data_IF_102441635764
#
_entry.id   IF_102441635764
#
_cell.length_a   1.000
_cell.length_b   1.000
_cell.length_c   1.000
_cell.angle_alpha   90.00
_cell.angle_beta   90.00
_cell.angle_gamma   90.00
#
_symmetry.space_group_name_H-M   'P 1'
#
loop_
_entity.id
_entity.type
_entity.pdbx_description
1 polymer ?
#
# COMPACT_ATOMS: atom_id res chain seq x y z
N UNK A 1 -6.10 -9.69 5.79
CA UNK A 1 -6.29 -8.19 5.86
C UNK A 1 -7.24 -7.92 3.97
N UNK A 2 -8.70 -7.32 4.15
CA UNK A 2 -8.98 -6.95 3.04
C UNK A 2 -9.62 -5.52 3.00
N UNK A 3 -8.82 -4.58 2.48
CA UNK A 3 -9.19 -3.22 2.65
C UNK A 3 -9.66 -2.52 1.14
N UNK A 4 -10.78 -2.08 0.77
CA UNK A 4 -11.07 -1.26 -0.44
C UNK A 4 -11.55 0.49 0.63
N UNK A 5 -11.02 1.42 0.23
CA UNK A 5 -12.05 2.75 0.23
C UNK A 5 -13.20 2.95 -0.72
N UNK A 6 -14.17 3.78 0.54
CA UNK A 6 -15.51 3.90 -0.22
C UNK A 6 -15.04 4.27 -1.34
N UNK A 7 -16.63 4.16 -2.69
CA UNK A 7 -16.41 4.55 -4.07
C UNK A 7 -16.24 6.25 -3.74
N UNK A 8 -14.69 6.76 -4.80
CA UNK A 8 -14.73 8.15 -4.96
C UNK A 8 -13.56 8.57 -3.46
N UNK A 9 -13.09 7.62 -2.90
CA UNK A 9 -12.05 7.83 -1.71
C UNK A 9 -10.71 6.99 -2.05
N UNK A 10 -9.62 7.56 -0.93
CA UNK A 10 -8.35 7.08 -1.79
C UNK A 10 -8.32 6.91 -0.18
N UNK A 11 -6.45 6.12 -0.08
CA UNK A 11 -6.02 6.29 1.47
C UNK A 11 -5.36 7.09 1.51
N UNK A 12 -5.63 7.85 2.47
CA UNK A 12 -5.17 9.30 3.41
C UNK A 12 -4.11 8.78 4.58
N UNK A 13 -4.35 7.59 5.25
CA UNK A 13 -3.90 7.32 6.12
C UNK A 13 -3.46 5.76 6.03
N UNK A 14 -2.05 5.50 6.59
CA UNK A 14 -1.66 3.65 6.70
C UNK A 14 -0.80 3.59 7.42
N UNK A 15 -1.26 2.90 8.62
CA UNK A 15 -0.35 2.54 9.82
C UNK A 15 -0.40 0.87 9.92
N UNK A 16 0.58 0.50 10.35
CA UNK A 16 1.25 -1.15 10.61
C UNK A 16 1.63 -1.25 11.24
N UNK A 17 1.62 -2.34 12.61
CA UNK A 17 2.51 -2.48 13.75
C UNK A 17 2.68 -3.80 13.58
N UNK A 18 4.21 -3.94 14.15
CA UNK A 18 4.50 -5.20 14.23
C UNK A 18 3.95 -5.92 15.25
N UNK A 19 2.68 -6.80 15.60
CA UNK A 19 2.63 -7.93 16.98
C UNK A 19 3.18 -9.15 17.19
N UNK A 20 4.66 -8.44 17.72
CA UNK A 20 5.22 -9.55 18.31
C UNK A 20 4.89 -10.93 19.30
N UNK A 21 3.35 -11.06 19.34
CA UNK A 21 2.81 -11.73 20.37
C UNK A 21 2.15 -12.82 18.93
N UNK A 22 1.77 -12.32 17.73
CA UNK A 22 1.12 -12.87 16.86
C UNK A 22 2.32 -13.69 15.75
N UNK A 23 2.89 -12.91 15.47
CA UNK A 23 4.47 -12.63 14.63
C UNK A 23 3.92 -12.13 13.11
N UNK A 24 2.94 -11.15 13.10
CA UNK A 24 2.31 -10.42 12.21
C UNK A 24 1.79 -9.06 12.19
N UNK A 25 1.67 -8.57 11.40
CA UNK A 25 1.80 -6.88 11.19
C UNK A 25 0.43 -6.77 10.69
N UNK A 26 -0.05 -5.92 11.84
CA UNK A 26 -1.49 -5.38 12.05
C UNK A 26 -1.86 -4.06 11.80
N UNK A 27 -2.75 -3.68 10.37
CA UNK A 27 -2.92 -2.93 9.22
C UNK A 27 -4.01 -1.74 9.82
N UNK A 28 -3.92 -0.70 10.05
CA UNK A 28 -5.10 0.48 10.16
C UNK A 28 -4.87 1.51 9.31
N UNK A 29 -6.09 1.77 8.25
CA UNK A 29 -6.18 2.61 7.14
C UNK A 29 -6.96 3.53 7.39
N UNK A 30 -7.28 4.95 6.62
CA UNK A 30 -7.93 6.04 6.72
C UNK A 30 -8.30 6.46 5.05
N UNK A 31 -9.71 6.70 4.63
CA UNK A 31 -9.97 7.24 3.67
C UNK A 31 -9.93 8.47 3.70
N UNK A 32 -10.01 9.07 2.29
CA UNK A 32 -10.38 10.49 1.84
C UNK A 32 -10.99 10.33 0.69
N UNK A 33 -12.37 11.69 0.56
CA UNK A 33 -12.42 12.20 -0.96
C UNK A 33 -11.57 12.54 -2.29
N UNK A 34 -11.46 11.59 -2.77
CA UNK A 34 -10.27 12.02 -4.18
C UNK A 34 -11.44 12.20 -5.49
N UNK A 35 -11.13 12.71 -6.37
CA UNK A 35 -11.96 12.97 -7.91
C UNK A 35 -11.11 12.05 -8.35
N UNK A 36 -12.28 10.65 -8.61
CA UNK A 36 -11.77 9.20 -8.67
C UNK A 36 -13.15 9.61 -10.01
N UNK A 37 -12.53 8.12 -10.94
CA UNK A 37 -14.03 7.98 -11.75
C UNK A 37 -14.32 6.38 -10.71
N UNK A 38 -15.45 5.66 -11.20
CA UNK A 38 -15.96 4.18 -10.78
C UNK A 38 -15.58 3.85 -11.85
N UNK A 39 -13.71 3.47 -11.50
CA UNK A 39 -13.10 2.54 -12.69
C UNK A 39 -12.31 2.08 -11.89
N UNK A 40 -12.14 0.85 -11.11
CA UNK A 40 -11.22 0.16 -9.95
C UNK A 40 -10.86 -1.52 -10.75
N UNK A 41 -9.41 -1.56 -10.77
CA UNK A 41 -8.93 -2.72 -10.98
C UNK A 41 -7.68 -3.21 -9.33
N UNK A 42 -8.39 -4.54 -9.56
CA UNK A 42 -7.58 -5.10 -8.72
C UNK A 42 -6.35 -6.04 -9.60
N UNK A 43 -5.33 -6.17 -8.87
CA UNK A 43 -3.97 -6.91 -9.33
C UNK A 43 -4.36 -8.30 -9.27
N UNK A 44 -3.57 -9.22 -9.38
CA UNK A 44 -2.73 -10.00 -9.05
C UNK A 44 -2.25 -10.46 -7.98
N UNK A 45 -1.93 -10.94 -7.36
CA UNK A 45 -0.93 -11.03 -6.40
C UNK A 45 0.75 -10.63 -6.82
N UNK A 46 1.41 -9.57 -6.52
CA UNK A 46 2.54 -8.88 -7.24
C UNK A 46 3.86 -9.70 -6.42
N UNK A 47 3.89 -10.64 -5.36
CA UNK A 47 5.04 -10.68 -5.14
C UNK A 47 4.97 -12.68 -4.43
N UNK A 48 5.57 -13.36 -4.44
CA UNK A 48 6.00 -14.40 -4.11
C UNK A 48 5.99 -14.27 -2.14
N UNK A 49 6.26 -15.48 -1.65
CA UNK A 49 6.79 -15.38 0.06
C UNK A 49 8.00 -14.99 -0.35
N UNK A 50 8.76 -13.57 0.48
CA UNK A 50 10.17 -14.09 0.99
C UNK A 50 10.83 -13.09 -0.09
N UNK A 51 10.24 -12.32 -1.16
CA UNK A 51 10.33 -11.81 -2.36
C UNK A 51 9.91 -10.25 -1.78
N UNK A 52 10.84 -9.57 -2.70
CA UNK A 52 10.54 -8.17 -2.72
C UNK A 52 10.07 -7.46 -3.88
N UNK A 53 9.05 -6.55 -3.40
CA UNK A 53 7.80 -6.47 -4.74
C UNK A 53 8.58 -4.49 -5.00
N UNK A 54 7.89 -4.39 -6.29
CA UNK A 54 7.65 -2.90 -6.79
C UNK A 54 6.44 -2.85 -7.39
N UNK A 55 5.42 -2.56 -6.91
CA UNK A 55 3.80 -2.56 -7.42
C UNK A 55 3.32 -0.87 -8.00
N UNK A 56 3.25 -0.29 -8.77
CA UNK A 56 2.70 0.83 -9.44
C UNK A 56 1.32 0.42 -10.33
N UNK A 57 0.54 1.76 -10.11
CA UNK A 57 -0.61 1.68 -10.60
C UNK A 57 -0.34 1.90 -11.77
N UNK A 58 -1.16 1.30 -12.71
CA UNK A 58 -1.25 1.72 -14.04
C UNK A 58 -1.92 2.75 -14.69
N UNK A 59 -1.34 2.92 -15.40
CA UNK A 59 -2.03 4.32 -16.47
C UNK A 59 -2.10 5.80 -15.62
N UNK A 60 -3.45 6.00 -15.79
CA UNK A 60 -4.03 7.18 -15.07
C UNK A 60 -4.69 7.00 -13.33
N UNK A 61 -4.15 5.86 -12.78
CA UNK A 61 -4.72 5.22 -11.35
C UNK A 61 -4.06 5.31 -10.51
N UNK A 62 -4.38 5.75 -9.38
CA UNK A 62 -3.54 5.57 -7.65
C UNK A 62 -4.67 4.46 -7.03
N UNK A 63 -4.02 4.07 -5.60
CA UNK A 63 -3.76 3.03 -4.88
C UNK A 63 -5.61 3.77 -4.13
N UNK A 64 -6.38 2.29 -4.23
CA UNK A 64 -7.62 2.78 -3.07
C UNK A 64 -7.41 1.66 -2.51
N UNK A 65 -7.20 0.68 -2.72
CA UNK A 65 -7.56 -0.70 -1.76
C UNK A 65 -6.10 -1.66 -1.66
N UNK A 66 -6.16 -2.69 -0.54
CA UNK A 66 -4.89 -3.13 -0.46
C UNK A 66 -5.49 -4.49 0.16
N UNK A 67 -5.18 -5.60 -0.70
CA UNK A 67 -5.53 -7.02 0.22
C UNK A 67 -3.65 -7.43 0.14
N UNK A 68 -4.09 -8.44 1.74
CA UNK A 68 -2.99 -8.99 1.63
C UNK A 68 -3.66 -9.97 2.73
N UNK A 69 -2.45 -11.32 3.00
CA UNK A 69 -2.64 -12.82 3.56
C UNK A 69 -1.29 -13.24 4.19
N UNK A 70 -1.26 -13.45 5.51
CA UNK A 70 -0.25 -14.01 6.32
C UNK A 70 -0.23 -15.52 5.92
N UNK A 71 1.09 -16.26 6.25
CA UNK A 71 1.21 -17.29 5.76
C UNK A 71 1.94 -17.84 7.11
N UNK A 72 1.93 -18.14 8.11
CA UNK A 72 2.53 -18.67 9.70
C UNK A 72 3.64 -19.57 9.30
N UNK A 73 3.74 -20.03 7.74
CA UNK A 73 5.18 -21.22 8.03
C UNK A 73 6.16 -20.62 7.39
N UNK A 74 5.71 -19.30 6.57
CA UNK A 74 7.12 -18.32 5.57
C UNK A 74 6.78 -17.01 7.14
N UNK A 75 6.01 -16.68 7.49
CA UNK A 75 6.19 -15.68 8.52
C UNK A 75 5.91 -14.44 7.80
N UNK A 76 5.34 -14.11 6.39
CA UNK A 76 5.49 -13.43 5.45
C UNK A 76 4.09 -13.62 4.49
N UNK A 77 3.99 -11.93 3.62
CA UNK A 77 2.58 -11.84 3.47
C UNK A 77 2.79 -11.55 1.69
N UNK A 78 1.72 -12.30 1.08
CA UNK A 78 1.36 -11.82 -0.12
C UNK A 78 0.77 -10.69 -0.22
N UNK A 79 0.68 -9.85 -1.38
CA UNK A 79 0.22 -8.48 -1.56
C UNK A 79 -0.93 -8.43 -3.40
N UNK A 80 -1.94 -7.77 -2.73
CA UNK A 80 -2.68 -7.92 -4.07
C UNK A 80 -3.20 -5.80 -3.91
N UNK A 81 -2.94 -4.70 -5.09
CA UNK A 81 -3.31 -3.81 -4.62
C UNK A 81 -4.47 -3.58 -5.34
N UNK A 82 -5.52 -2.57 -5.54
CA UNK A 82 -6.42 -2.00 -5.70
C UNK A 82 -6.59 -0.54 -6.31
N UNK A 83 -6.05 -0.26 -7.97
CA UNK A 83 -6.05 1.00 -8.43
C UNK A 83 -7.92 1.71 -9.38
N UNK A 84 -8.02 2.56 -8.61
CA UNK A 84 -8.79 3.61 -9.12
C UNK A 84 -8.39 4.88 -10.06
N UNK A 85 -8.94 4.79 -11.23
CA UNK A 85 -8.59 5.80 -11.91
C UNK A 85 -9.16 6.74 -12.02
N UNK A 86 -7.84 8.01 -11.66
CA UNK A 86 -8.16 9.31 -11.34
C UNK A 86 -8.99 10.15 -12.36
N UNK A 87 -9.40 10.58 -11.91
CA UNK A 87 -10.52 12.08 -13.18
C UNK A 87 -9.90 12.57 -14.04
N UNK A 88 -10.33 13.64 -14.77
CA UNK A 88 -9.74 14.57 -15.94
C UNK A 88 -8.28 15.17 -15.35
N UNK A 89 -7.48 15.15 -14.28
CA UNK A 89 -6.13 15.05 -14.03
C UNK A 89 -5.61 14.28 -14.36
N UNK A 90 -4.12 14.44 -14.81
CA UNK A 90 -3.07 13.23 -15.23
C UNK A 90 -2.54 13.24 -13.80
N UNK A 91 -2.24 12.30 -12.93
CA UNK A 91 -1.40 11.92 -11.85
C UNK A 91 0.12 12.09 -12.75
N UNK A 92 0.85 13.37 -11.61
CA UNK A 92 1.91 13.45 -11.92
C UNK A 92 2.46 13.83 -10.64
N UNK A 93 3.87 14.54 -11.11
CA UNK A 93 5.09 14.98 -10.01
C UNK A 93 4.93 13.75 -8.98
N UNK A 94 5.13 12.33 -9.25
CA UNK A 94 5.59 11.35 -8.35
C UNK A 94 6.63 11.52 -7.94
N UNK A 95 6.77 10.93 -6.66
CA UNK A 95 8.22 10.78 -5.75
C UNK A 95 7.99 9.91 -4.80
N UNK A 96 9.34 9.23 -4.44
CA UNK A 96 9.14 8.32 -3.52
C UNK A 96 9.76 8.70 -2.52
N UNK A 97 8.59 7.63 -1.25
CA UNK A 97 9.65 8.28 0.06
C UNK A 97 10.79 7.56 -0.14
N UNK A 98 11.69 7.76 1.24
CA UNK A 98 12.56 6.73 1.71
C UNK A 98 11.93 5.27 2.38
N UNK A 99 12.62 4.48 3.33
CA UNK A 99 11.60 3.82 4.02
C UNK A 99 11.07 4.18 5.24
N UNK A 100 9.36 4.18 4.99
CA UNK A 100 8.68 4.67 6.32
C UNK A 100 8.40 4.00 7.61
N UNK A 101 9.41 3.08 7.68
CA UNK A 101 9.18 2.13 9.07
C UNK A 101 10.58 1.39 8.67
N UNK A 102 11.16 1.28 9.79
CA UNK A 102 11.95 -0.25 10.31
C UNK A 102 11.80 -1.68 10.17
N UNK A 103 12.30 -2.60 10.88
CA UNK A 103 12.33 -3.47 10.77
C UNK A 103 11.94 -3.59 12.59
N UNK A 104 10.59 -4.79 12.52
CA UNK A 104 10.07 -4.90 13.75
C UNK A 104 9.16 -3.62 14.25
N UNK A 105 9.09 -2.11 13.62
CA UNK A 105 8.56 -1.09 13.92
C UNK A 105 7.65 -0.82 13.40
N UNK A 106 6.28 -0.42 14.19
CA UNK A 106 5.42 0.55 13.26
C UNK A 106 6.08 1.25 12.01
N UNK A 107 4.90 1.16 10.88
CA UNK A 107 4.80 2.13 9.83
C UNK A 107 3.67 3.15 10.15
N UNK A 108 3.97 4.26 9.99
CA UNK A 108 2.92 5.20 9.76
C UNK A 108 3.04 6.49 8.95
N UNK A 109 1.95 6.73 8.11
CA UNK A 109 2.14 7.47 6.80
C UNK A 109 0.57 8.20 6.67
N UNK A 110 1.02 9.67 6.53
CA UNK A 110 0.08 10.21 6.25
C UNK A 110 0.85 11.11 4.51
N UNK A 111 -0.75 10.84 3.74
CA UNK A 111 -0.52 11.57 2.29
C UNK A 111 -1.24 12.70 2.65
N UNK A 112 -0.42 13.57 2.36
CA UNK A 112 -1.18 14.86 1.95
C UNK A 112 -1.99 15.44 1.25
N UNK A 113 -2.89 16.09 0.92
CA UNK A 113 -4.04 16.49 0.26
C UNK A 113 -3.83 17.17 -1.13
N UNK A 114 -4.23 16.78 -2.23
CA UNK A 114 -3.77 16.81 -3.53
C UNK A 114 -2.71 15.70 -3.73
N UNK A 115 -2.64 14.34 -2.93
CA UNK A 115 -1.71 13.57 -3.29
C UNK A 115 -2.06 12.28 -3.11
N UNK A 116 -2.01 10.93 -3.70
CA UNK A 116 -1.95 9.97 -3.52
C UNK A 116 -0.95 9.03 -3.61
N UNK A 117 -1.38 7.66 -3.02
CA UNK A 117 -0.16 7.03 -3.58
C UNK A 117 -0.56 6.14 -4.54
N UNK A 118 0.46 6.30 -5.42
CA UNK A 118 0.37 5.38 -6.57
C UNK A 118 1.13 4.19 -6.74
N UNK A 119 2.66 3.70 -5.88
CA UNK A 119 3.90 2.81 -5.94
C UNK A 119 3.81 2.29 -4.54
N UNK A 120 3.87 1.39 -4.62
CA UNK A 120 4.06 0.64 -3.44
C UNK A 120 5.34 -0.58 -3.15
N UNK A 121 6.56 -0.72 -2.74
CA UNK A 121 7.31 -1.05 -2.76
C UNK A 121 7.91 -1.73 -1.43
N UNK A 122 8.31 -2.93 -1.42
CA UNK A 122 8.53 -3.81 -0.28
C UNK A 122 9.67 -4.73 -0.30
N UNK A 123 10.22 -4.29 0.72
CA UNK A 123 11.58 -5.65 1.29
C UNK A 123 11.37 -6.46 2.39
N UNK A 124 11.33 -8.20 2.09
CA UNK A 124 11.70 -8.64 3.43
C UNK A 124 13.00 -8.75 4.09
N UNK A 125 12.99 -9.54 5.42
CA UNK A 125 13.58 -10.02 5.79
C UNK A 125 13.79 -11.28 6.52
N UNK A 126 14.05 -12.23 6.16
CA UNK A 126 13.77 -13.70 6.81
C UNK A 126 14.21 -13.81 8.47
N UNK A 127 15.45 -13.26 8.78
CA UNK A 127 15.59 -13.09 10.02
C UNK A 127 14.83 -12.42 11.22
N UNK A 128 14.69 -11.48 10.46
CA UNK A 128 13.43 -10.51 10.92
C UNK A 128 11.65 -10.89 11.13
N UNK A 129 11.75 -12.32 9.89
CA UNK A 129 9.99 -12.28 9.71
C UNK A 129 9.54 -10.79 9.39
N UNK A 130 9.69 -9.67 8.64
CA UNK A 130 9.41 -8.48 8.82
C UNK A 130 9.35 -8.07 7.41
N UNK A 131 8.67 -6.86 7.23
CA UNK A 131 8.52 -6.22 5.58
C UNK A 131 9.10 -4.36 5.65
N UNK A 132 9.67 -3.80 4.95
CA UNK A 132 10.11 -2.74 5.58
C UNK A 132 9.24 -2.15 3.99
N UNK A 133 8.62 -0.89 3.98
CA UNK A 133 7.88 -0.20 3.03
C UNK A 133 8.22 1.41 2.66
N UNK A 134 8.39 1.50 0.93
CA UNK A 134 8.39 3.04 0.40
C UNK A 134 7.26 2.90 -0.30
N UNK A 135 6.86 4.59 -0.40
CA UNK A 135 6.13 4.61 -0.82
C UNK A 135 6.10 5.45 -2.38
N UNK A 136 5.38 5.95 -3.58
CA UNK A 136 5.84 6.67 -4.43
C UNK A 136 4.24 7.25 -3.96
N UNK A 137 4.30 8.62 -3.76
CA UNK A 137 3.11 9.72 -3.71
C UNK A 137 3.17 10.94 -4.96
N UNK A 138 1.96 10.68 -5.95
CA UNK A 138 1.84 11.51 -6.75
C UNK A 138 0.83 12.69 -6.92
N UNK A 139 1.01 13.46 -7.24
CA UNK A 139 -0.30 14.62 -7.36
C UNK A 139 -1.43 13.77 -8.29
N UNK A 140 -2.53 14.41 -7.63
CA UNK A 140 -3.86 14.60 -8.23
C UNK A 140 -3.95 15.75 -8.91
#
# INVERSE_FOLDING_TARGET
MNFLCPNKQIMMYLSSDHDNGRGDRIWEMYCRSADLVDNCQQSDYVNEFDQTFNYTCPGNRVLAGIHSYHENSKEDRRFKFTCCRASSTPVSGCRMTDFVNDWNLKLTMFVKECYAIKTIYSINDDNKKDRRFKFGVCKL
#
